data_IF_607555788914
#
_entry.id   IF_607555788914
#
_cell.length_a   1.000
_cell.length_b   1.000
_cell.length_c   1.000
_cell.angle_alpha   90.00
_cell.angle_beta   90.00
_cell.angle_gamma   90.00
#
_symmetry.space_group_name_H-M   'P 1'
#
loop_
_entity.id
_entity.type
_entity.pdbx_description
1 polymer ?
#
# COMPACT_ATOMS: atom_id res chain seq x y z
N UNK A 1 21.17 -73.44 -22.39
CA UNK A 1 21.00 -73.44 -21.30
C UNK A 1 22.01 -72.19 -20.68
N UNK A 2 22.24 -71.36 -20.22
CA UNK A 2 22.99 -70.16 -19.76
C UNK A 2 22.16 -69.28 -19.33
N UNK A 3 21.67 -68.64 -17.67
CA UNK A 3 20.97 -68.07 -17.04
C UNK A 3 22.12 -66.74 -16.89
N UNK A 4 21.50 -65.48 -17.59
CA UNK A 4 21.89 -64.43 -17.43
C UNK A 4 21.07 -63.53 -16.24
N UNK A 5 21.56 -63.29 -14.60
CA UNK A 5 20.86 -62.66 -13.59
C UNK A 5 21.04 -61.22 -14.25
N UNK A 6 20.27 -60.04 -13.63
CA UNK A 6 20.32 -58.95 -14.20
C UNK A 6 20.97 -58.52 -13.30
N UNK A 7 22.02 -57.59 -12.90
CA UNK A 7 22.54 -56.63 -11.94
C UNK A 7 21.46 -55.12 -11.80
N UNK A 8 21.08 -55.26 -10.58
CA UNK A 8 20.79 -54.21 -9.64
C UNK A 8 21.74 -53.29 -9.56
N UNK A 9 21.99 -51.91 -10.42
CA UNK A 9 22.24 -50.68 -10.16
C UNK A 9 21.50 -49.14 -10.68
N UNK A 10 20.95 -48.97 -9.93
CA UNK A 10 21.13 -47.02 -8.99
C UNK A 10 21.26 -46.32 -10.69
N UNK A 11 20.62 -45.74 -10.50
CA UNK A 11 19.66 -44.60 -9.94
C UNK A 11 18.50 -43.81 -10.09
N UNK A 12 17.53 -43.22 -9.29
CA UNK A 12 16.54 -42.61 -9.21
C UNK A 12 16.73 -41.14 -9.91
N UNK A 13 16.28 -41.07 -11.31
CA UNK A 13 16.22 -39.47 -11.83
C UNK A 13 15.28 -38.88 -11.58
N UNK A 14 14.83 -38.76 -10.54
CA UNK A 14 13.79 -37.87 -10.17
C UNK A 14 14.00 -36.23 -9.26
N UNK A 15 15.80 -36.16 -9.38
CA UNK A 15 15.65 -34.53 -8.62
C UNK A 15 15.74 -33.80 -10.38
N UNK A 16 14.76 -33.63 -10.78
CA UNK A 16 14.85 -32.40 -11.76
C UNK A 16 14.91 -30.95 -10.77
N UNK A 17 15.70 -30.40 -10.37
CA UNK A 17 16.22 -29.73 -9.92
C UNK A 17 14.91 -28.47 -9.94
N UNK A 18 14.61 -27.63 -9.36
CA UNK A 18 13.12 -26.81 -9.53
C UNK A 18 14.12 -25.38 -9.07
N UNK A 19 15.16 -24.96 -10.15
CA UNK A 19 15.75 -23.92 -10.38
C UNK A 19 15.92 -23.45 -11.95
N UNK A 20 14.64 -22.94 -12.70
CA UNK A 20 14.78 -21.56 -13.50
C UNK A 20 13.47 -20.82 -12.34
N UNK A 21 13.65 -20.48 -11.55
CA UNK A 21 13.42 -18.86 -11.25
C UNK A 21 13.72 -18.01 -12.87
N UNK A 22 12.60 -18.02 -13.90
CA UNK A 22 12.44 -17.05 -14.71
C UNK A 22 11.83 -16.42 -14.10
N UNK A 23 12.62 -15.07 -13.57
CA UNK A 23 12.33 -14.27 -13.27
C UNK A 23 12.41 -13.10 -14.48
N UNK A 24 11.87 -13.18 -15.22
CA UNK A 24 10.78 -12.05 -16.21
C UNK A 24 10.97 -10.85 -14.82
N UNK A 25 11.51 -9.75 -15.86
CA UNK A 25 10.87 -8.93 -14.97
C UNK A 25 9.70 -8.47 -15.63
N UNK A 26 8.93 -7.68 -14.32
CA UNK A 26 7.64 -7.44 -14.50
C UNK A 26 7.81 -6.67 -15.77
N UNK A 27 7.26 -7.05 -16.65
CA UNK A 27 7.12 -6.20 -18.17
C UNK A 27 6.91 -4.82 -17.70
N UNK A 28 7.46 -4.08 -18.43
CA UNK A 28 8.07 -2.25 -17.57
C UNK A 28 6.60 -1.78 -17.99
N UNK A 29 6.35 -2.50 -19.06
CA UNK A 29 4.74 -1.89 -20.17
C UNK A 29 3.73 -1.44 -19.35
N UNK A 30 3.60 -2.43 -18.22
CA UNK A 30 2.49 -2.64 -17.49
C UNK A 30 2.19 -1.66 -16.04
N UNK A 31 3.74 -1.45 -15.79
CA UNK A 31 3.62 -0.47 -14.40
C UNK A 31 2.92 0.67 -15.16
N UNK A 32 4.13 1.30 -16.37
CA UNK A 32 3.65 2.39 -16.77
C UNK A 32 2.24 3.03 -17.51
N UNK A 33 1.46 2.08 -17.93
CA UNK A 33 0.26 2.13 -18.06
C UNK A 33 -0.61 2.64 -16.93
N UNK A 34 -0.46 1.84 -15.34
CA UNK A 34 -1.09 1.88 -14.43
C UNK A 34 -0.89 3.74 -13.73
N UNK A 35 0.41 3.56 -14.03
CA UNK A 35 0.96 5.28 -12.98
C UNK A 35 0.67 6.37 -14.24
N UNK A 36 0.52 6.32 -15.12
CA UNK A 36 -0.57 7.41 -15.81
C UNK A 36 -1.55 7.51 -15.87
N UNK A 37 -2.61 6.45 -15.68
CA UNK A 37 -4.03 6.08 -14.71
C UNK A 37 -4.15 6.30 -13.90
N UNK A 38 -2.90 6.65 -12.76
CA UNK A 38 -3.22 7.07 -11.21
C UNK A 38 -3.05 8.77 -11.25
N UNK A 39 -2.12 9.03 -12.18
CA UNK A 39 -2.19 10.74 -12.83
C UNK A 39 -3.11 10.98 -12.92
N UNK A 40 -3.97 10.44 -13.93
CA UNK A 40 -5.03 11.25 -14.97
C UNK A 40 -6.37 10.94 -13.29
N UNK A 41 -6.35 10.16 -12.84
CA UNK A 41 -7.67 9.87 -11.67
C UNK A 41 -7.28 10.53 -10.13
N UNK A 42 -5.80 11.34 -10.42
CA UNK A 42 -5.26 12.16 -9.18
C UNK A 42 -5.99 13.67 -9.89
N UNK A 43 -5.61 13.88 -10.69
CA UNK A 43 -5.75 15.24 -11.94
C UNK A 43 -7.38 15.51 -11.76
N UNK A 44 -8.18 14.72 -12.20
CA UNK A 44 -9.81 14.47 -12.05
C UNK A 44 -9.91 14.54 -10.59
N UNK A 45 -9.85 13.76 -9.79
CA UNK A 45 -9.99 14.09 -8.34
C UNK A 45 -10.11 15.54 -8.01
N UNK A 46 -8.41 16.24 -8.32
CA UNK A 46 -8.35 17.17 -8.29
C UNK A 46 -9.22 18.44 -8.99
N UNK A 47 -9.81 18.33 -9.56
CA UNK A 47 -10.05 18.68 -10.84
C UNK A 47 -11.56 19.06 -10.32
N UNK A 48 -12.61 17.79 -9.32
CA UNK A 48 -13.89 18.02 -8.92
C UNK A 48 -13.62 18.65 -7.63
N UNK A 49 -12.66 18.70 -6.33
CA UNK A 49 -12.72 19.53 -5.47
C UNK A 49 -12.85 20.77 -5.97
N UNK A 50 -11.32 21.19 -6.61
CA UNK A 50 -11.80 22.76 -7.61
C UNK A 50 -12.79 23.14 -7.62
N UNK A 51 -13.66 22.40 -8.69
CA UNK A 51 -14.59 22.90 -9.15
C UNK A 51 -15.87 23.23 -7.74
N UNK A 52 -15.65 21.99 -7.06
CA UNK A 52 -16.19 22.66 -5.96
C UNK A 52 -16.62 23.79 -4.61
N UNK A 53 -14.96 23.71 -4.57
CA UNK A 53 -14.68 24.80 -3.48
C UNK A 53 -15.30 26.07 -4.62
N UNK A 54 -14.69 26.48 -5.68
CA UNK A 54 -15.22 27.40 -6.93
C UNK A 54 -16.34 27.89 -6.42
N UNK A 55 -17.56 26.39 -6.46
CA UNK A 55 -19.35 26.99 -6.65
C UNK A 55 -19.71 27.30 -5.65
N UNK A 56 -18.67 26.83 -4.23
CA UNK A 56 -19.04 27.07 -2.72
C UNK A 56 -18.87 28.86 -2.97
N UNK A 57 -17.51 28.95 -3.27
CA UNK A 57 -17.71 30.86 -3.14
C UNK A 57 -18.28 31.49 -3.81
N UNK A 58 -18.40 30.80 -5.16
CA UNK A 58 -19.61 32.05 -5.88
C UNK A 58 -21.18 31.98 -5.41
N UNK A 59 -21.26 30.91 -4.37
CA UNK A 59 -22.45 30.79 -3.80
C UNK A 59 -22.93 31.72 -2.72
N UNK A 60 -21.30 31.62 -1.68
CA UNK A 60 -21.53 32.91 -0.85
C UNK A 60 -21.51 34.17 -1.42
N UNK A 61 -21.07 34.70 -1.88
CA UNK A 61 -20.72 35.87 -2.50
C UNK A 61 -22.36 35.94 -3.14
N UNK A 62 -22.56 35.41 -3.41
CA UNK A 62 -24.53 35.64 -4.47
C UNK A 62 -25.14 36.00 -3.16
N UNK A 63 -25.05 35.01 -1.90
CA UNK A 63 -25.60 35.57 -0.85
C UNK A 63 -25.23 36.63 0.15
N UNK A 64 -24.53 37.22 -0.14
CA UNK A 64 -23.74 38.39 0.42
C UNK A 64 -24.28 39.50 -0.71
N UNK A 65 -24.02 39.48 -1.59
CA UNK A 65 -24.77 40.35 -2.88
C UNK A 65 -26.07 40.50 -2.82
N UNK A 66 -27.23 38.68 -1.98
CA UNK A 66 -28.54 39.16 -2.52
C UNK A 66 -29.07 39.75 -0.78
N UNK A 67 -27.87 39.69 0.12
CA UNK A 67 -28.14 40.84 1.55
C UNK A 67 -27.88 41.89 1.42
N UNK A 68 -27.36 42.07 0.35
CA UNK A 68 -26.65 43.99 0.98
C UNK A 68 -25.32 43.79 1.52
N UNK A 69 -25.24 42.98 2.13
CA UNK A 69 -23.73 43.12 3.51
C UNK A 69 -22.94 42.77 2.39
N UNK A 70 -21.42 43.84 2.76
CA UNK A 70 -20.48 43.84 2.28
C UNK A 70 -19.73 42.00 3.06
N UNK A 71 -19.30 41.27 2.14
CA UNK A 71 -18.34 40.31 2.36
C UNK A 71 -17.25 40.09 2.94
N UNK A 72 -16.94 40.30 4.05
CA UNK A 72 -15.20 40.16 5.00
C UNK A 72 -15.11 39.00 5.20
N UNK A 73 -15.81 37.68 4.63
CA UNK A 73 -15.05 36.68 4.64
C UNK A 73 -13.55 36.50 4.69
N UNK A 74 -12.85 37.00 3.76
CA UNK A 74 -11.46 37.16 3.72
C UNK A 74 -10.72 37.81 5.06
N UNK A 75 -11.17 38.47 5.51
CA UNK A 75 -10.51 39.04 7.10
C UNK A 75 -10.68 38.62 7.96
N UNK A 76 -11.91 37.64 8.14
CA UNK A 76 -12.50 37.22 9.84
C UNK A 76 -12.53 35.36 9.38
N UNK A 77 -12.08 35.07 8.17
CA UNK A 77 -11.71 33.54 7.71
C UNK A 77 -10.09 33.28 8.96
N UNK A 78 -10.14 32.40 9.69
CA UNK A 78 -8.77 31.84 10.23
C UNK A 78 -7.55 31.82 9.20
N UNK A 79 -8.51 30.72 7.78
CA UNK A 79 -7.64 31.01 6.74
C UNK A 79 -7.83 32.20 6.20
N UNK A 80 -7.70 32.99 6.36
CA UNK A 80 -8.13 34.25 5.22
C UNK A 80 -6.93 34.41 4.32
N UNK A 81 -5.45 34.24 5.14
CA UNK A 81 -4.37 33.98 3.54
C UNK A 81 -4.64 32.95 2.94
N UNK A 82 -5.33 31.92 3.77
CA UNK A 82 -5.24 30.55 3.18
C UNK A 82 -6.92 30.44 2.32
N UNK A 83 -6.90 31.12 1.69
CA UNK A 83 -7.67 30.99 0.49
C UNK A 83 -7.98 29.66 -0.04
N UNK A 84 -8.73 29.09 0.14
CA UNK A 84 -9.60 27.96 0.01
C UNK A 84 -8.32 27.26 -1.14
N UNK A 85 -7.40 26.14 -0.31
CA UNK A 85 -6.36 25.59 -1.10
C UNK A 85 -7.45 24.71 -2.39
N UNK A 86 -7.35 25.37 -3.40
CA UNK A 86 -8.15 24.92 -4.75
C UNK A 86 -7.33 23.81 -4.90
N UNK A 87 -6.14 23.37 -4.98
CA UNK A 87 -5.80 22.13 -4.51
C UNK A 87 -5.71 21.28 -3.46
N UNK A 88 -5.41 19.92 -3.59
CA UNK A 88 -4.74 18.75 -2.65
C UNK A 88 -4.05 19.55 -1.61
N UNK A 89 -4.36 19.10 -0.56
CA UNK A 89 -3.54 18.92 0.54
C UNK A 89 -2.17 17.98 0.24
N UNK A 90 -0.78 17.71 1.03
CA UNK A 90 -0.47 16.90 0.75
C UNK A 90 -0.90 15.69 1.10
N UNK A 91 -1.96 15.47 2.71
CA UNK A 91 -2.21 14.51 3.16
C UNK A 91 -3.13 13.89 2.13
N UNK A 92 -4.45 14.51 1.99
CA UNK A 92 -4.96 14.08 0.45
C UNK A 92 -4.51 13.54 -0.51
N UNK A 93 -3.44 13.67 -1.13
CA UNK A 93 -3.00 13.90 -2.32
C UNK A 93 -2.20 12.62 -1.88
N UNK A 94 -1.61 12.31 -1.08
CA UNK A 94 -0.82 10.98 -0.62
C UNK A 94 -2.07 9.90 -0.80
N UNK A 95 -2.97 9.76 0.11
CA UNK A 95 -4.32 9.47 0.31
C UNK A 95 -4.95 8.74 -0.73
N UNK A 96 -4.85 9.77 -2.19
CA UNK A 96 -5.54 9.63 -3.37
C UNK A 96 -4.36 8.37 -4.05
N UNK A 97 -3.49 8.69 -4.00
CA UNK A 97 -2.16 7.98 -4.45
C UNK A 97 -1.98 6.63 -3.99
N UNK A 98 -1.91 6.43 -2.64
CA UNK A 98 -1.54 5.18 -1.93
C UNK A 98 -3.18 4.35 -2.33
N UNK A 99 -4.47 4.80 -2.56
CA UNK A 99 -5.96 4.35 -2.98
C UNK A 99 -5.30 3.65 -4.80
N UNK A 100 -5.05 4.53 -5.63
CA UNK A 100 -4.52 4.32 -7.12
C UNK A 100 -3.60 2.89 -6.84
N UNK A 101 -2.51 3.15 -5.87
CA UNK A 101 -1.72 1.59 -6.02
C UNK A 101 -2.31 0.64 -6.04
N UNK A 102 -3.46 0.11 -5.28
CA UNK A 102 -4.18 -0.92 -4.90
C UNK A 102 -5.20 -1.56 -6.20
N UNK A 103 -5.07 -0.63 -7.41
CA UNK A 103 -5.85 -0.71 -8.71
C UNK A 103 -5.30 -1.41 -9.76
N UNK A 104 -5.42 -2.52 -10.46
CA UNK A 104 -5.28 -3.32 -11.20
C UNK A 104 -5.29 -2.43 -12.62
N UNK A 105 -4.68 -2.04 -13.86
CA UNK A 105 -5.20 -1.98 -14.89
C UNK A 105 -6.20 -1.88 -15.56
N UNK A 106 -7.01 -3.45 -15.71
CA UNK A 106 -8.27 -3.38 -15.78
C UNK A 106 -9.40 -3.19 -15.27
N UNK A 107 -9.10 -2.21 -14.31
CA UNK A 107 -10.07 -1.88 -13.13
C UNK A 107 -10.05 -0.44 -12.96
N UNK A 108 -9.48 0.24 -13.77
CA UNK A 108 -9.91 1.26 -14.41
C UNK A 108 -10.89 2.39 -14.27
N UNK A 109 -11.30 1.22 -15.73
CA UNK A 109 -12.90 1.97 -16.03
C UNK A 109 -13.94 1.51 -15.33
N UNK A 110 -13.73 1.13 -14.03
CA UNK A 110 -14.73 0.04 -13.84
C UNK A 110 -14.50 1.32 -12.38
N UNK A 111 -13.56 2.20 -11.76
CA UNK A 111 -13.43 3.06 -11.08
C UNK A 111 -13.70 4.64 -11.76
N UNK A 112 -13.65 4.40 -12.79
CA UNK A 112 -13.90 6.22 -12.99
C UNK A 112 -15.98 5.96 -13.02
N UNK A 113 -16.01 4.86 -13.85
CA UNK A 113 -17.75 4.69 -13.80
C UNK A 113 -18.20 4.87 -12.08
N UNK A 114 -17.61 4.12 -10.98
CA UNK A 114 -18.04 4.03 -10.07
C UNK A 114 -18.24 5.43 -9.24
N UNK A 115 -16.83 5.70 -9.47
CA UNK A 115 -16.48 7.81 -8.62
C UNK A 115 -17.39 8.52 -9.08
N UNK A 116 -17.41 8.46 -10.19
CA UNK A 116 -18.28 9.61 -11.44
C UNK A 116 -19.53 9.37 -10.76
N UNK A 117 -20.17 8.35 -10.86
CA UNK A 117 -21.38 7.87 -9.92
C UNK A 117 -21.90 8.44 -8.80
N UNK A 118 -20.78 8.55 -7.61
CA UNK A 118 -20.91 8.86 -6.38
C UNK A 118 -20.79 9.90 -6.41
N UNK A 119 -20.13 10.87 -7.18
CA UNK A 119 -19.90 12.30 -7.53
C UNK A 119 -21.19 13.12 -7.48
N UNK A 120 -21.62 12.87 -8.55
CA UNK A 120 -23.05 12.79 -9.10
C UNK A 120 -23.87 12.71 -8.36
N UNK A 121 -24.12 12.73 -6.94
CA UNK A 121 -25.16 12.95 -5.57
C UNK A 121 -24.81 14.42 -5.08
N UNK A 122 -23.87 15.50 -5.47
CA UNK A 122 -23.66 16.33 -4.56
C UNK A 122 -22.88 16.31 -3.50
N UNK A 123 -21.69 15.96 -3.82
CA UNK A 123 -20.77 16.12 -2.40
C UNK A 123 -21.23 17.60 -1.44
N UNK A 124 -21.30 17.65 0.30
CA UNK A 124 -21.61 18.37 0.86
C UNK A 124 -20.30 18.97 1.24
N UNK A 125 -18.92 18.32 1.39
CA UNK A 125 -17.83 18.84 1.44
C UNK A 125 -17.22 18.43 0.96
N UNK A 126 -15.61 18.81 0.75
CA UNK A 126 -14.41 18.64 -0.19
C UNK A 126 -14.16 17.17 0.44
N UNK A 127 -14.03 17.21 1.54
CA UNK A 127 -13.92 15.74 2.69
C UNK A 127 -14.79 14.44 1.82
N UNK A 128 -16.02 14.13 1.10
CA UNK A 128 -16.93 13.55 0.58
C UNK A 128 -16.53 13.39 -0.70
N UNK A 129 -15.50 14.15 -1.14
CA UNK A 129 -15.50 13.83 -2.58
C UNK A 129 -13.90 12.99 -2.54
N UNK A 130 -13.36 13.07 -1.40
CA UNK A 130 -11.94 12.11 -1.10
C UNK A 130 -12.41 10.84 -0.49
N UNK A 131 -13.42 11.22 0.15
CA UNK A 131 -14.15 9.61 1.00
C UNK A 131 -14.79 9.01 -0.25
N UNK A 132 -15.28 9.29 -0.74
CA UNK A 132 -16.11 8.76 -2.16
C UNK A 132 -15.33 7.87 -2.92
N UNK A 133 -13.69 8.89 -3.24
CA UNK A 133 -13.20 8.02 -4.20
C UNK A 133 -12.91 6.93 -3.75
N UNK A 134 -12.24 7.11 -2.79
CA UNK A 134 -11.01 5.97 -2.00
C UNK A 134 -12.44 4.88 -1.59
N UNK A 135 -13.70 5.17 -0.82
CA UNK A 135 -14.53 3.88 -1.59
C UNK A 135 -15.05 3.45 -2.40
N UNK A 136 -15.26 4.11 -3.50
CA UNK A 136 -15.42 3.14 -4.79
C UNK A 136 -13.86 2.40 -5.48
N UNK A 137 -12.74 2.60 -4.88
CA UNK A 137 -11.71 2.17 -4.71
C UNK A 137 -11.56 0.72 -3.88
N UNK A 138 -12.10 1.44 -2.79
CA UNK A 138 -12.39 -0.48 -1.77
C UNK A 138 -13.51 -1.02 -2.22
N UNK A 139 -14.09 -0.54 -2.92
CA UNK A 139 -15.86 -1.21 -3.22
C UNK A 139 -15.31 -2.29 -4.10
N UNK A 140 -14.58 -2.31 -5.80
CA UNK A 140 -13.37 -2.62 -6.63
C UNK A 140 -12.90 -3.54 -6.13
N UNK A 141 -11.83 -2.99 -4.95
CA UNK A 141 -10.85 -4.20 -4.73
C UNK A 141 -11.79 -5.13 -3.76
N UNK A 142 -12.83 -4.79 -3.14
CA UNK A 142 -13.51 -5.84 -2.53
C UNK A 142 -14.67 -7.03 -3.36
N UNK A 143 -14.79 -6.41 -5.14
CA UNK A 143 -15.03 -7.19 -5.74
C UNK A 143 -14.17 -8.42 -6.36
N UNK A 144 -12.92 -8.52 -6.22
CA UNK A 144 -11.68 -9.18 -6.09
C UNK A 144 -12.38 -10.30 -5.59
N UNK A 145 -11.92 -11.71 -6.35
CA UNK A 145 -12.16 -12.91 -5.89
C UNK A 145 -11.23 -13.27 -4.71
N UNK A 146 -11.88 -13.49 -3.75
CA UNK A 146 -11.25 -13.75 -2.64
C UNK A 146 -10.35 -15.19 -2.88
N UNK A 147 -8.88 -15.11 -2.71
CA UNK A 147 -8.70 -16.63 -2.82
C UNK A 147 -9.51 -17.84 -1.59
N UNK A 148 -10.09 -18.24 -1.75
CA UNK A 148 -10.81 -18.96 -0.79
C UNK A 148 -9.80 -19.50 0.26
N UNK A 149 -10.21 -18.85 1.23
CA UNK A 149 -9.54 -19.14 2.43
C UNK A 149 -9.96 -20.98 2.74
N UNK A 150 -9.23 -22.06 2.01
CA UNK A 150 -9.49 -23.06 2.35
C UNK A 150 -8.30 -23.80 3.42
N UNK A 151 -8.98 -24.29 4.39
CA UNK A 151 -8.07 -24.94 5.04
C UNK A 151 -6.48 -25.63 4.51
N UNK A 152 -6.43 -25.77 3.13
CA UNK A 152 -5.22 -26.12 2.52
C UNK A 152 -4.34 -24.21 2.31
N UNK A 153 -4.75 -23.71 2.05
CA UNK A 153 -3.77 -22.23 2.19
C UNK A 153 -3.49 -21.87 3.16
N UNK A 154 -4.32 -22.12 4.75
CA UNK A 154 -3.58 -21.95 5.95
C UNK A 154 -2.52 -23.01 6.50
N UNK A 155 -3.15 -24.43 6.17
CA UNK A 155 -2.21 -25.40 6.39
C UNK A 155 -0.86 -25.35 5.12
N UNK A 156 -0.94 -24.75 3.90
CA UNK A 156 0.22 -24.59 2.94
C UNK A 156 0.83 -23.38 3.10
N UNK A 157 0.30 -22.26 4.33
CA UNK A 157 1.23 -21.27 4.61
C UNK A 157 1.57 -21.77 5.87
N UNK A 158 0.95 -22.12 6.79
CA UNK A 158 1.73 -23.01 8.33
C UNK A 158 3.14 -23.66 7.74
N UNK A 159 2.78 -24.55 6.75
CA UNK A 159 3.98 -25.71 6.46
C UNK A 159 5.29 -24.75 5.89
N UNK A 160 5.03 -23.63 5.24
CA UNK A 160 6.06 -22.94 4.28
C UNK A 160 6.82 -22.17 5.70
N UNK A 161 6.32 -21.85 6.30
CA UNK A 161 6.57 -20.44 7.95
C UNK A 161 6.98 -21.83 9.15
N UNK A 162 6.98 -23.19 9.11
CA UNK A 162 7.83 -24.13 9.75
C UNK A 162 8.96 -24.24 9.65
N UNK A 163 9.97 -23.17 8.90
CA UNK A 163 11.41 -22.67 9.28
C UNK A 163 11.50 -22.45 10.66
N UNK A 164 11.90 -23.92 11.07
CA UNK A 164 12.52 -24.10 12.45
C UNK A 164 12.44 -23.03 13.55
N UNK A 165 11.45 -23.56 14.45
CA UNK A 165 11.37 -23.81 15.94
C UNK A 165 12.27 -24.38 16.48
N UNK A 166 13.13 -25.74 16.06
CA UNK A 166 13.96 -26.08 16.76
C UNK A 166 15.57 -26.06 15.91
N UNK A 167 16.30 -24.62 15.34
CA UNK A 167 16.94 -24.19 15.19
C UNK A 167 17.98 -24.28 15.79
N UNK A 168 18.14 -25.24 17.17
CA UNK A 168 19.30 -25.43 18.07
C UNK A 168 20.68 -25.58 17.50
N UNK A 169 20.91 -24.51 17.59
CA UNK A 169 22.32 -24.23 17.27
C UNK A 169 23.33 -24.87 18.11
N UNK A 170 23.37 -26.45 17.94
CA UNK A 170 24.18 -27.57 18.79
C UNK A 170 25.64 -27.19 18.40
N UNK A 171 25.87 -26.73 19.21
CA UNK A 171 27.47 -26.58 19.46
C UNK A 171 27.75 -27.22 20.70
N UNK A 172 29.19 -28.55 21.05
CA UNK A 172 30.14 -28.05 21.65
C UNK A 172 31.18 -28.92 21.25
N UNK A 173 32.33 -28.18 21.09
CA UNK A 173 34.13 -28.25 21.92
C UNK A 173 34.22 -29.78 21.91
N UNK A 174 35.56 -30.29 21.27
CA UNK A 174 37.01 -29.40 21.50
C UNK A 174 38.18 -30.01 20.78
N UNK A 175 39.22 -29.63 20.25
CA UNK A 175 40.62 -29.58 20.23
C UNK A 175 40.71 -28.71 20.03
N UNK A 176 41.55 -27.36 20.70
CA UNK A 176 42.77 -27.71 20.89
C UNK A 176 43.92 -26.87 20.00
N UNK A 177 43.76 -25.42 19.59
CA UNK A 177 45.55 -25.10 19.95
C UNK A 177 44.70 -23.44 19.68
N UNK A 178 45.55 -22.49 20.92
CA UNK A 178 45.72 -21.65 21.02
C UNK A 178 45.73 -20.03 20.06
N UNK A 179 44.89 -19.32 20.71
CA UNK A 179 44.76 -17.82 20.66
C UNK A 179 43.64 -17.19 21.30
N UNK A 180 43.68 -15.85 22.19
CA UNK A 180 42.87 -15.52 23.00
C UNK A 180 41.62 -14.19 22.66
N UNK A 181 40.48 -14.56 22.28
CA UNK A 181 39.35 -14.05 22.09
C UNK A 181 38.46 -14.59 21.99
N UNK A 182 37.83 -14.94 23.65
CA UNK A 182 36.74 -15.47 23.79
C UNK A 182 35.90 -14.57 24.29
N UNK A 183 34.35 -14.65 24.01
CA UNK A 183 33.36 -14.15 24.50
C UNK A 183 32.78 -13.41 26.10
N UNK A 184 32.55 -12.13 25.43
CA UNK A 184 31.79 -11.45 26.39
C UNK A 184 30.49 -11.30 26.25
N UNK A 185 29.55 -12.23 26.58
CA UNK A 185 28.38 -12.05 27.40
C UNK A 185 27.72 -10.93 28.17
N UNK A 186 26.63 -10.45 27.67
CA UNK A 186 25.43 -9.91 28.38
C UNK A 186 25.48 -7.82 29.26
N UNK A 187 24.33 -7.67 28.45
CA UNK A 187 23.82 -6.75 29.06
C UNK A 187 24.59 -5.56 29.63
N UNK A 188 24.19 -4.14 28.76
CA UNK A 188 23.99 -3.02 29.20
C UNK A 188 23.70 -1.97 28.75
N UNK A 189 21.97 -1.87 28.77
CA UNK A 189 21.31 -1.09 28.82
C UNK A 189 21.87 0.34 29.40
N UNK A 190 22.11 1.36 29.22
CA UNK A 190 22.80 2.69 30.11
C UNK A 190 21.72 3.80 29.68
N UNK A 191 20.97 3.78 30.56
CA UNK A 191 20.01 5.20 31.07
C UNK A 191 20.34 6.27 30.92
N UNK A 192 20.58 7.20 30.09
CA UNK A 192 20.82 8.53 30.38
C UNK A 192 19.73 9.17 31.51
N UNK A 193 20.44 9.78 32.44
CA UNK A 193 20.04 10.08 34.08
C UNK A 193 19.83 11.72 33.52
N UNK A 194 18.82 12.41 34.01
CA UNK A 194 18.60 13.49 33.89
C UNK A 194 18.62 13.77 35.35
N UNK A 195 19.41 14.73 35.43
CA UNK A 195 19.92 15.86 36.12
C UNK A 195 21.29 17.17 35.39
N UNK A 196 20.09 17.89 35.31
CA UNK A 196 20.88 19.08 34.98
C UNK A 196 19.04 20.35 35.28
N UNK A 197 18.53 20.52 36.05
CA UNK A 197 18.10 21.40 36.94
C UNK A 197 18.48 21.69 38.16
N UNK A 198 19.56 23.01 38.73
CA UNK A 198 19.82 24.16 39.28
C UNK A 198 19.63 25.13 39.30
#
# INVERSE_FOLDING_TARGET
ATVRLPQPTAMLNWITSPRQSTTEPPSSSECEGNDVMADIMLSEVEAAVYEFECNEEVRRSQVSLQSRVPDYSWLIAPDAPAKARKFLSMQERQQIQRACETIRVSEWNQLTTLWKRGIAKAPRNRDNIIIAFVQAVTEIVGTRPRPQQTISSVLGRYLRSQSSINAVSDSPRQASYDGPLSARTLGSMSFRSLDDIV
#
